data_IF_796143411671
#
_entry.id   IF_796143411671
#
_cell.length_a   1.000
_cell.length_b   1.000
_cell.length_c   1.000
_cell.angle_alpha   90.00
_cell.angle_beta   90.00
_cell.angle_gamma   90.00
#
_symmetry.space_group_name_H-M   'P 1'
#
loop_
_entity.id
_entity.type
_entity.pdbx_description
1 polymer ?
#
# COMPACT_ATOMS: atom_id res chain seq x y z
N UNK A 1 -15.99 -4.62 6.15
CA UNK A 1 -16.36 -5.15 5.48
C UNK A 1 -16.64 -6.33 4.81
N UNK A 2 -17.92 -6.36 4.06
CA UNK A 2 -18.35 -8.01 3.41
C UNK A 2 -17.47 -8.77 3.07
N UNK A 3 -17.34 -10.05 3.03
CA UNK A 3 -16.55 -10.52 2.48
C UNK A 3 -17.02 -11.01 0.46
N UNK A 4 -18.75 -10.95 0.75
CA UNK A 4 -19.41 -10.80 -0.25
C UNK A 4 -18.99 -9.88 -1.58
N UNK A 5 -18.54 -8.56 -1.27
CA UNK A 5 -17.42 -8.04 -2.08
C UNK A 5 -16.35 -9.01 -2.85
N UNK A 6 -15.63 -9.17 -2.27
CA UNK A 6 -14.86 -10.03 -3.09
C UNK A 6 -15.12 -11.05 -3.64
N UNK A 7 -16.03 -11.95 -3.03
CA UNK A 7 -16.70 -13.10 -3.36
C UNK A 7 -17.39 -12.90 -5.02
N UNK A 8 -18.22 -11.36 -4.77
CA UNK A 8 -18.74 -11.38 -6.20
C UNK A 8 -17.88 -11.05 -6.97
N UNK A 9 -16.87 -10.59 -6.68
CA UNK A 9 -15.64 -9.74 -7.57
C UNK A 9 -15.18 -11.48 -8.57
N UNK A 10 -14.99 -12.51 -7.33
CA UNK A 10 -14.48 -13.54 -7.68
C UNK A 10 -15.04 -14.60 -8.80
N UNK A 11 -16.32 -14.70 -8.10
CA UNK A 11 -17.57 -15.10 -9.30
C UNK A 11 -17.01 -14.45 -10.88
N UNK A 12 -17.50 -13.18 -10.89
CA UNK A 12 -17.34 -12.22 -12.07
C UNK A 12 -16.04 -13.08 -12.68
N UNK A 13 -14.81 -13.29 -12.29
CA UNK A 13 -13.40 -13.85 -12.87
C UNK A 13 -13.31 -15.29 -13.33
N UNK A 14 -14.33 -15.84 -12.54
CA UNK A 14 -14.83 -17.66 -12.88
C UNK A 14 -15.36 -17.55 -13.77
N UNK A 15 -16.05 -16.51 -13.84
CA UNK A 15 -17.32 -17.21 -15.14
C UNK A 15 -16.54 -15.93 -16.60
N UNK A 16 -15.79 -15.13 -16.06
CA UNK A 16 -15.21 -14.63 -17.56
C UNK A 16 -14.01 -15.44 -18.21
N UNK A 17 -13.03 -15.66 -17.37
CA UNK A 17 -12.03 -16.64 -17.70
C UNK A 17 -12.52 -17.79 -17.66
N UNK A 18 -13.61 -18.43 -17.88
CA UNK A 18 -13.96 -19.94 -17.72
C UNK A 18 -13.00 -20.52 -16.48
N UNK A 19 -13.11 -20.33 -14.94
CA UNK A 19 -11.73 -21.11 -14.10
C UNK A 19 -12.62 -22.11 -14.10
N UNK A 20 -12.27 -23.26 -13.58
CA UNK A 20 -12.83 -24.21 -13.26
C UNK A 20 -12.34 -24.87 -11.94
N UNK A 21 -13.28 -24.77 -11.02
CA UNK A 21 -13.45 -25.13 -9.78
C UNK A 21 -12.34 -25.92 -9.25
N UNK A 22 -12.04 -27.19 -9.99
CA UNK A 22 -11.20 -27.71 -9.67
C UNK A 22 -9.48 -27.36 -9.60
N UNK A 23 -9.64 -26.76 -10.00
CA UNK A 23 -8.11 -26.07 -10.21
C UNK A 23 -7.93 -25.15 -8.97
N UNK A 24 -8.60 -24.87 -8.11
CA UNK A 24 -8.52 -23.67 -7.04
C UNK A 24 -7.85 -24.01 -5.90
N UNK A 25 -8.36 -25.27 -5.68
CA UNK A 25 -7.12 -25.70 -4.75
C UNK A 25 -5.34 -25.73 -4.48
N UNK A 26 -5.44 -26.11 -6.20
CA UNK A 26 -4.03 -25.94 -6.40
C UNK A 26 -3.54 -24.78 -6.16
N UNK A 27 -3.96 -23.80 -6.71
CA UNK A 27 -3.93 -22.51 -6.79
C UNK A 27 -3.74 -21.51 -5.45
N UNK A 28 -4.89 -22.60 -4.32
CA UNK A 28 -4.76 -21.94 -3.21
C UNK A 28 -3.25 -22.53 -2.55
N UNK A 29 -2.78 -23.37 -2.75
CA UNK A 29 -1.58 -23.89 -2.38
C UNK A 29 -0.51 -23.55 -3.14
N UNK A 30 -0.65 -22.59 -4.22
CA UNK A 30 0.43 -22.23 -4.67
C UNK A 30 0.97 -20.66 -4.18
N UNK A 31 -0.87 -20.17 -4.04
CA UNK A 31 -0.69 -18.94 -3.03
C UNK A 31 0.19 -18.79 -1.47
N UNK A 32 -0.35 -20.30 -0.83
CA UNK A 32 0.34 -20.50 0.33
C UNK A 32 2.06 -20.33 0.59
N UNK A 33 2.20 -21.31 -0.76
CA UNK A 33 3.62 -21.16 -0.80
C UNK A 33 4.45 -20.02 -1.09
N UNK A 34 3.75 -18.69 -1.69
CA UNK A 34 4.40 -17.69 -2.64
C UNK A 34 4.53 -16.81 -1.35
N UNK A 35 3.20 -17.03 -0.26
CA UNK A 35 3.26 -15.81 1.40
C UNK A 35 4.17 -16.61 2.28
N UNK A 36 4.33 -17.93 2.35
CA UNK A 36 4.60 -18.09 3.24
C UNK A 36 6.22 -17.66 3.73
N UNK A 37 6.00 -17.85 5.15
CA UNK A 37 7.25 -17.05 6.28
C UNK A 37 9.03 -17.30 5.25
N UNK A 38 9.00 -18.54 4.98
CA UNK A 38 10.70 -19.01 4.46
C UNK A 38 10.63 -17.66 3.09
N UNK A 39 9.38 -18.01 2.16
CA UNK A 39 10.03 -17.02 0.83
C UNK A 39 9.62 -15.99 0.85
N UNK A 40 8.81 -15.19 1.72
CA UNK A 40 8.95 -13.55 2.10
C UNK A 40 10.70 -13.29 2.37
N UNK A 41 10.83 -14.28 3.36
CA UNK A 41 12.54 -13.66 4.26
C UNK A 41 13.24 -13.85 2.79
N UNK A 42 12.85 -14.67 1.85
CA UNK A 42 14.00 -14.55 0.99
C UNK A 42 13.75 -13.61 -0.23
N UNK A 43 12.58 -12.90 -0.26
CA UNK A 43 12.28 -12.03 -1.02
C UNK A 43 12.00 -13.03 -2.55
N UNK A 44 11.48 -14.36 -2.46
CA UNK A 44 11.15 -14.93 -3.57
C UNK A 44 10.07 -15.34 -3.64
N UNK A 45 9.15 -14.13 -3.51
CA UNK A 45 7.59 -14.66 -3.46
C UNK A 45 7.13 -14.25 -4.72
N UNK A 46 6.65 -14.96 -6.13
CA UNK A 46 6.74 -15.11 -7.01
C UNK A 46 5.32 -16.32 -7.13
N UNK A 47 4.41 -15.32 -7.94
CA UNK A 47 2.75 -16.20 -7.78
C UNK A 47 2.49 -15.28 -9.34
N UNK A 48 2.43 -16.51 -10.39
CA UNK A 48 1.89 -15.62 -12.17
C UNK A 48 0.27 -15.19 -11.60
N UNK A 49 0.02 -14.11 -11.71
CA UNK A 49 -1.41 -13.68 -11.50
C UNK A 49 -1.84 -13.35 -12.93
N UNK A 50 -1.47 -13.75 -14.12
CA UNK A 50 -1.79 -13.70 -15.07
C UNK A 50 -3.04 -15.50 -15.44
N UNK A 51 -2.24 -16.11 -14.66
CA UNK A 51 -3.61 -16.99 -13.67
C UNK A 51 -4.88 -16.73 -13.19
N UNK A 52 -5.97 -16.74 -13.99
CA UNK A 52 -7.27 -16.04 -12.56
C UNK A 52 -7.50 -17.29 -11.98
N UNK A 53 -7.30 -18.19 -11.70
CA UNK A 53 -7.20 -19.22 -10.53
C UNK A 53 -6.58 -18.58 -9.26
N UNK A 54 -5.21 -18.19 -9.82
CA UNK A 54 -4.08 -17.57 -8.72
C UNK A 54 -5.10 -15.84 -8.15
N UNK A 55 -5.61 -15.28 -8.98
CA UNK A 55 -6.29 -14.30 -8.65
C UNK A 55 -7.30 -14.18 -7.45
N UNK A 56 -8.15 -15.42 -8.12
CA UNK A 56 -9.63 -16.31 -7.25
C UNK A 56 -9.08 -16.36 -5.94
N UNK A 57 -8.31 -17.40 -5.93
CA UNK A 57 -6.91 -17.65 -4.53
C UNK A 57 -6.55 -16.64 -3.61
N UNK A 58 -6.19 -16.04 -4.21
CA UNK A 58 -5.76 -14.42 -3.33
C UNK A 58 -6.55 -14.03 -2.86
N UNK A 59 -7.82 -13.02 -3.96
CA UNK A 59 -9.00 -12.30 -3.51
C UNK A 59 -9.49 -13.05 -2.14
N UNK A 60 -9.69 -14.76 -2.50
CA UNK A 60 -10.52 -15.20 -1.52
C UNK A 60 -9.79 -15.11 0.14
N UNK A 61 -8.81 -15.46 0.37
CA UNK A 61 -7.40 -15.45 1.00
C UNK A 61 -7.16 -14.05 1.64
N UNK A 62 -6.76 -13.44 1.43
CA UNK A 62 -6.34 -12.07 1.68
C UNK A 62 -7.04 -10.54 1.54
N UNK A 63 -7.97 -10.80 0.37
CA UNK A 63 -8.78 -9.45 0.24
C UNK A 63 -9.36 -8.67 1.16
N UNK A 64 -10.20 -9.66 2.34
CA UNK A 64 -11.10 -8.95 3.11
C UNK A 64 -9.96 -8.28 3.90
N UNK A 65 -9.31 -9.12 4.77
CA UNK A 65 -8.39 -9.07 5.83
C UNK A 65 -7.86 -7.34 5.50
N UNK A 66 -7.16 -7.70 4.15
CA UNK A 66 -6.53 -6.26 3.88
C UNK A 66 -7.07 -5.27 3.49
N UNK A 67 -8.05 -5.45 3.13
CA UNK A 67 -8.92 -4.06 3.14
C UNK A 67 -9.14 -3.42 4.24
N UNK A 68 -9.55 -4.47 5.47
CA UNK A 68 -10.21 -3.53 6.77
C UNK A 68 -8.98 -3.31 7.45
N UNK A 69 -7.92 -4.01 7.56
CA UNK A 69 -6.89 -3.70 7.92
C UNK A 69 -6.10 -2.27 8.13
N UNK A 70 -6.02 -1.67 6.19
CA UNK A 70 -6.06 -0.04 5.45
C UNK A 70 -6.81 0.28 6.47
N UNK A 71 -8.41 -0.05 6.05
CA UNK A 71 -9.69 0.73 6.67
C UNK A 71 -9.50 0.94 8.02
N UNK A 72 -8.69 -0.10 9.15
CA UNK A 72 -9.00 0.53 10.42
C UNK A 72 -7.65 1.75 10.55
N UNK A 73 -6.53 1.39 10.32
CA UNK A 73 -5.32 2.24 10.43
C UNK A 73 -5.08 3.29 9.72
N UNK A 74 -5.82 3.50 8.36
CA UNK A 74 -6.02 4.92 7.99
C UNK A 74 -6.69 5.54 8.41
N UNK A 75 -8.00 4.78 8.95
CA UNK A 75 -8.64 5.65 9.89
C UNK A 75 -8.05 6.31 11.28
N UNK A 76 -7.71 5.62 11.85
CA UNK A 76 -6.84 5.81 13.05
C UNK A 76 -5.77 7.23 12.79
N UNK A 77 -5.10 7.28 11.79
CA UNK A 77 -4.02 8.46 11.10
C UNK A 77 -4.59 8.86 10.71
N UNK A 78 -5.94 9.12 10.38
CA UNK A 78 -6.48 10.25 9.79
C UNK A 78 -7.39 11.28 11.12
N UNK A 79 -7.57 10.32 12.76
CA UNK A 79 -7.86 10.97 13.77
C UNK A 79 -6.92 12.17 14.15
N UNK A 80 -5.43 11.97 13.49
CA UNK A 80 -4.05 12.63 13.70
C UNK A 80 -4.23 13.97 13.26
N UNK A 81 -4.34 15.34 14.04
CA UNK A 81 -4.40 16.82 13.54
C UNK A 81 -3.29 16.89 12.41
N UNK A 82 -2.15 16.25 12.06
CA UNK A 82 -1.11 16.87 11.23
C UNK A 82 -1.64 16.52 10.05
N UNK A 83 -2.19 15.05 9.84
CA UNK A 83 -2.33 14.14 9.08
C UNK A 83 -4.14 14.73 8.31
N UNK A 84 -5.04 14.96 8.98
CA UNK A 84 -5.98 15.89 9.17
C UNK A 84 -5.94 16.83 8.13
N UNK A 85 -5.49 17.70 8.85
CA UNK A 85 -5.08 19.36 8.31
C UNK A 85 -4.60 18.79 6.67
N UNK A 86 -3.30 18.21 6.17
CA UNK A 86 -2.88 18.24 5.07
C UNK A 86 -3.87 17.59 4.08
N UNK A 87 -4.47 16.47 4.62
CA UNK A 87 -5.41 16.14 3.12
C UNK A 87 -6.78 16.91 3.31
N UNK A 88 -7.31 17.81 4.38
CA UNK A 88 -8.16 18.56 4.52
C UNK A 88 -8.25 19.88 3.41
N UNK A 89 -6.95 20.41 3.88
CA UNK A 89 -6.30 21.24 2.39
C UNK A 89 -6.82 20.91 0.84
N UNK A 90 -6.75 19.91 0.56
CA UNK A 90 -6.94 19.26 -0.48
C UNK A 90 -8.02 19.51 -1.50
N UNK A 91 -8.14 19.58 -2.57
CA UNK A 91 -9.65 19.88 -3.63
C UNK A 91 -9.99 18.69 -3.90
N UNK A 92 -8.59 17.93 -3.76
CA UNK A 92 -8.51 16.57 -4.91
C UNK A 92 -7.67 15.56 -4.55
N UNK A 93 -7.59 14.32 -3.98
CA UNK A 93 -7.12 13.36 -3.56
C UNK A 93 -6.65 12.29 -4.50
N UNK A 94 -5.45 12.26 -4.93
CA UNK A 94 -4.34 11.13 -5.25
C UNK A 94 -3.99 10.24 -4.72
N UNK A 95 -4.32 8.79 -4.97
CA UNK A 95 -3.82 7.79 -4.33
C UNK A 95 -2.75 6.79 -4.96
N UNK A 96 -2.04 6.55 -4.34
CA UNK A 96 -0.69 5.19 -5.19
C UNK A 96 -0.18 4.66 -4.27
N UNK A 97 -0.64 3.47 -4.83
CA UNK A 97 -0.31 2.05 -3.97
C UNK A 97 1.18 1.20 -3.98
N UNK A 98 1.81 0.94 -3.93
CA UNK A 98 3.03 0.36 -3.99
C UNK A 98 3.16 -1.20 -3.50
N UNK A 99 3.22 -1.68 -4.80
CA UNK A 99 2.52 -3.23 -4.50
C UNK A 99 1.13 -3.47 -3.10
N UNK A 100 -0.01 -2.73 -4.82
CA UNK A 100 -1.24 -2.95 -4.12
C UNK A 100 -2.12 -4.15 -4.71
N UNK A 101 -1.28 -5.01 -5.78
CA UNK A 101 -2.12 -5.92 -6.40
C UNK A 101 -3.43 -5.85 -7.28
N UNK A 102 -4.87 -6.44 -6.72
CA UNK A 102 -6.18 -6.11 -6.93
C UNK A 102 -6.59 -4.63 -6.16
N UNK A 103 -5.90 -4.10 -5.67
CA UNK A 103 -6.72 -2.52 -5.06
C UNK A 103 -7.37 -2.38 -3.74
N UNK A 104 -7.32 -3.79 -3.26
CA UNK A 104 -7.40 -3.72 -1.58
C UNK A 104 -7.55 -2.52 -1.21
N UNK A 105 -6.39 -1.92 -0.95
CA UNK A 105 -5.99 -0.57 -0.45
C UNK A 105 -6.37 0.36 -0.44
N UNK A 106 -6.74 0.41 -1.87
CA UNK A 106 -7.60 1.67 -2.11
C UNK A 106 -9.08 1.82 -1.78
N UNK A 107 -9.98 0.72 -1.72
CA UNK A 107 -11.26 0.25 -1.22
C UNK A 107 -11.18 0.62 0.53
N UNK A 108 -9.99 0.36 1.31
CA UNK A 108 -9.66 0.41 2.66
C UNK A 108 -9.88 1.63 3.00
N UNK A 109 -8.29 2.41 2.15
CA UNK A 109 -8.38 4.13 1.72
C UNK A 109 -9.74 4.92 1.61
N UNK A 110 -10.40 4.68 0.78
CA UNK A 110 -11.46 5.30 0.51
C UNK A 110 -12.85 5.11 1.60
N UNK A 111 -12.73 3.97 2.20
CA UNK A 111 -13.75 3.70 3.29
C UNK A 111 -13.35 4.80 4.58
N UNK A 112 -12.33 4.87 4.25
CA UNK A 112 -11.84 5.47 5.99
C UNK A 112 -11.84 6.61 6.03
N UNK A 113 -11.71 7.24 4.05
CA UNK A 113 -12.30 8.79 4.18
C UNK A 113 -13.62 8.81 4.03
N UNK A 114 -14.19 8.24 3.55
CA UNK A 114 -16.07 8.50 3.92
C UNK A 114 -16.65 8.30 5.10
N UNK A 115 -15.51 8.09 5.99
CA UNK A 115 -16.58 8.33 7.66
C UNK A 115 -16.46 9.65 8.34
N UNK A 116 -15.55 10.38 7.66
CA UNK A 116 -15.16 11.96 8.25
C UNK A 116 -15.75 12.51 7.58
N UNK A 117 -16.89 13.30 7.65
CA UNK A 117 -18.03 14.13 7.21
C UNK A 117 -16.97 15.62 7.44
N UNK A 118 -15.80 15.81 7.69
CA UNK A 118 -15.51 16.62 7.09
C UNK A 118 -14.49 16.71 5.81
N UNK A 119 -13.96 15.81 5.49
CA UNK A 119 -13.38 14.96 4.12
C UNK A 119 -14.69 15.58 2.95
N UNK A 120 -14.47 16.48 2.09
CA UNK A 120 -15.48 16.72 1.44
C UNK A 120 -14.36 16.58 0.05
N UNK A 121 -13.63 16.30 -0.26
CA UNK A 121 -12.55 16.21 -1.30
C UNK A 121 -12.91 14.79 -2.20
N UNK A 122 -12.66 15.16 -3.30
CA UNK A 122 -13.14 13.97 -4.18
C UNK A 122 -11.47 13.14 -4.57
N UNK A 123 -11.68 11.83 -4.73
CA UNK A 123 -10.70 11.18 -5.20
C UNK A 123 -10.49 11.24 -6.74
N UNK A 124 -10.06 11.70 -7.26
CA UNK A 124 -9.49 12.27 -8.66
C UNK A 124 -8.71 11.01 -9.08
N UNK A 125 -7.70 10.35 -8.38
CA UNK A 125 -6.86 9.35 -9.14
C UNK A 125 -6.41 8.25 -8.17
N UNK A 126 -6.61 7.02 -8.58
CA UNK A 126 -5.84 5.85 -7.73
C UNK A 126 -5.42 5.20 -8.85
N UNK A 127 -3.89 4.97 -8.60
CA UNK A 127 -2.68 3.89 -9.25
C UNK A 127 -1.99 3.12 -8.15
N UNK A 128 -1.95 1.83 -8.83
CA UNK A 128 -1.39 0.87 -8.08
C UNK A 128 -0.23 0.43 -9.14
N UNK A 129 1.04 0.58 -8.79
CA UNK A 129 2.03 0.26 -9.18
C UNK A 129 2.92 -1.43 -8.28
N UNK A 130 2.79 -1.78 -9.53
CA UNK A 130 3.09 -3.36 -8.99
C UNK A 130 3.82 -4.16 -10.05
N UNK A 131 4.82 -5.49 -9.79
CA UNK A 131 5.36 -6.23 -10.90
C UNK A 131 4.31 -7.27 -11.36
N UNK A 132 3.35 -7.33 -10.90
CA UNK A 132 2.67 -8.59 -11.28
C UNK A 132 1.57 -8.02 -12.48
N UNK A 133 1.58 -7.44 -13.33
CA UNK A 133 0.31 -6.93 -14.24
C UNK A 133 -0.46 -7.91 -14.65
N UNK A 134 -0.74 -9.09 -14.19
CA UNK A 134 -1.65 -9.86 -14.14
C UNK A 134 -3.08 -9.44 -13.24
N UNK A 135 -2.89 -8.45 -12.73
CA UNK A 135 -3.63 -8.14 -12.03
C UNK A 135 -4.81 -6.99 -12.04
N UNK A 136 -4.43 -6.83 -13.31
CA UNK A 136 -5.10 -5.49 -14.07
C UNK A 136 -6.85 -6.43 -14.31
N UNK A 137 -6.79 -7.00 -14.35
CA UNK A 137 -8.67 -7.90 -14.37
C UNK A 137 -9.07 -7.48 -13.53
N UNK A 138 -8.39 -8.03 -12.07
CA UNK A 138 -9.84 -7.71 -10.61
C UNK A 138 -9.16 -6.25 -10.39
N UNK A 139 -8.42 -5.84 -10.52
CA UNK A 139 -8.07 -3.95 -10.24
C UNK A 139 -9.20 -3.33 -11.03
N UNK A 140 -9.36 -3.64 -12.22
CA UNK A 140 -10.62 -2.88 -13.24
C UNK A 140 -12.04 -3.12 -12.56
N UNK A 141 -12.54 -4.83 -11.57
CA UNK A 141 -13.44 -4.91 -11.28
C UNK A 141 -13.79 -4.13 -10.24
N UNK A 142 -12.63 -4.19 -9.10
CA UNK A 142 -12.87 -3.88 -7.41
C UNK A 142 -13.11 -2.03 -7.83
N UNK A 143 -12.38 -1.36 -8.79
CA UNK A 143 -11.97 -0.12 -9.01
C UNK A 143 -13.87 0.24 -9.94
N UNK A 144 -14.17 -0.74 -10.65
CA UNK A 144 -15.45 -0.34 -11.35
C UNK A 144 -16.95 -0.34 -10.15
N UNK A 145 -16.59 -1.23 -9.72
CA UNK A 145 -17.27 -1.52 -8.37
C UNK A 145 -17.66 -0.10 -7.25
N UNK A 146 -16.21 -0.09 -7.08
CA UNK A 146 -16.34 1.21 -5.93
C UNK A 146 -16.65 2.80 -6.67
N UNK A 147 -16.61 2.71 -7.98
CA UNK A 147 -16.78 3.76 -8.94
C UNK A 147 -18.33 3.80 -8.92
N UNK A 148 -19.09 2.91 -9.03
CA UNK A 148 -20.85 2.28 -9.40
C UNK A 148 -21.32 2.74 -7.54
N UNK A 149 -20.41 3.02 -7.09
CA UNK A 149 -21.06 2.78 -5.25
C UNK A 149 -21.42 1.80 -4.82
N UNK A 150 -20.85 0.25 -4.83
CA UNK A 150 -21.13 -1.19 -4.63
C UNK A 150 -20.24 -1.42 -3.10
N UNK A 151 -19.49 -0.58 -2.93
CA UNK A 151 -18.43 -0.71 -2.03
C UNK A 151 -19.62 -0.19 -0.61
N UNK A 152 -19.93 -1.00 0.43
CA UNK A 152 -20.74 -0.71 1.24
C UNK A 152 -19.88 0.61 2.39
N UNK A 153 -20.62 1.88 2.90
CA UNK A 153 -20.18 2.86 3.61
C UNK A 153 -19.03 4.01 2.50
N UNK A 154 -18.81 3.71 1.01
CA UNK A 154 -18.53 4.43 0.47
C UNK A 154 -19.39 5.41 -0.20
N UNK A 155 -20.28 6.38 -0.35
CA UNK A 155 -20.49 7.29 -0.83
C UNK A 155 -20.59 7.40 -2.83
N UNK A 156 -21.27 6.87 -3.66
CA UNK A 156 -21.14 7.25 -4.88
C UNK A 156 -20.77 8.02 -5.25
N UNK A 157 -20.97 9.42 -4.66
CA UNK A 157 -20.52 10.82 -5.01
C UNK A 157 -18.62 11.44 -4.92
N UNK A 158 -18.33 10.22 -3.76
CA UNK A 158 -16.54 10.28 -3.05
C UNK A 158 -15.67 10.15 -4.25
N UNK A 159 -16.08 9.46 -5.59
CA UNK A 159 -15.16 9.52 -6.53
C UNK A 159 -15.80 10.73 -7.17
N UNK A 160 -14.71 11.13 -8.28
CA UNK A 160 -15.38 12.29 -9.35
C UNK A 160 -15.40 11.59 -10.46
N UNK A 161 -16.91 11.21 -10.53
CA UNK A 161 -17.25 10.47 -11.71
C UNK A 161 -17.01 10.98 -13.35
N UNK A 162 -16.75 12.43 -13.18
CA UNK A 162 -16.18 12.75 -14.25
C UNK A 162 -14.76 12.83 -14.82
N UNK A 163 -13.70 12.88 -13.69
CA UNK A 163 -12.64 13.03 -14.16
C UNK A 163 -11.54 11.97 -13.15
N UNK A 164 -12.61 10.94 -12.59
CA UNK A 164 -11.85 9.61 -11.68
C UNK A 164 -11.24 8.69 -12.78
N UNK A 165 -9.79 8.30 -12.53
CA UNK A 165 -8.58 7.66 -12.93
C UNK A 165 -8.30 6.88 -12.24
N UNK A 166 -8.49 5.28 -13.04
CA UNK A 166 -7.79 4.42 -11.76
C UNK A 166 -6.87 3.24 -12.61
N UNK A 167 -5.91 3.33 -12.45
CA UNK A 167 -4.57 2.54 -13.09
C UNK A 167 -3.56 1.69 -12.73
N UNK A 168 -3.33 0.52 -13.46
CA UNK A 168 -2.43 -0.69 -12.44
C UNK A 168 -1.44 -0.52 -13.94
N UNK A 169 0.14 -0.09 -13.07
CA UNK A 169 1.04 0.21 -14.00
C UNK A 169 2.03 -1.27 -13.39
N UNK A 170 2.54 -2.14 -14.72
CA UNK A 170 3.06 -2.97 -14.33
C UNK A 170 4.50 -2.18 -13.93
N UNK A 171 5.47 -2.64 -13.42
CA UNK A 171 7.08 -2.30 -12.97
C UNK A 171 7.55 -2.92 -11.60
N UNK A 172 8.82 -3.05 -11.95
CA UNK A 172 9.85 -3.41 -10.82
C UNK A 172 10.21 -1.93 -10.24
N UNK A 173 9.55 -1.86 -8.76
CA UNK A 173 10.14 -1.19 -8.34
C UNK A 173 11.38 -1.28 -7.26
N UNK A 174 12.07 -1.97 -7.53
CA UNK A 174 13.73 -2.71 -7.09
C UNK A 174 14.74 -1.86 -8.17
N UNK A 175 14.41 -1.33 -9.79
CA UNK A 175 15.05 -0.78 -10.45
C UNK A 175 14.83 0.31 -11.25
N UNK A 176 15.63 0.96 -11.86
CA UNK A 176 15.27 2.76 -11.71
C UNK A 176 14.18 3.20 -12.38
N UNK A 177 13.16 4.10 -11.46
CA UNK A 177 11.96 4.34 -11.82
C UNK A 177 11.66 4.92 -13.05
N UNK A 178 10.54 4.54 -14.13
CA UNK A 178 10.79 4.85 -14.88
C UNK A 178 10.27 6.80 -14.80
N UNK A 179 10.24 7.35 -15.53
CA UNK A 179 9.59 8.96 -15.71
C UNK A 179 7.84 9.60 -15.57
N UNK A 180 7.26 8.24 -15.61
CA UNK A 180 5.80 8.65 -15.37
C UNK A 180 5.64 8.04 -14.27
N UNK A 181 6.45 7.00 -13.72
CA UNK A 181 6.21 6.03 -12.25
C UNK A 181 6.79 7.56 -11.06
N UNK A 182 7.99 7.63 -11.40
CA UNK A 182 8.28 9.36 -10.85
C UNK A 182 7.46 10.20 -10.38
N UNK A 183 6.79 10.46 -11.84
CA UNK A 183 5.68 11.81 -11.77
C UNK A 183 4.47 11.15 -10.77
N UNK A 184 3.78 9.63 -11.15
CA UNK A 184 2.72 9.62 -10.02
C UNK A 184 3.10 9.49 -8.70
N UNK A 185 4.23 9.10 -8.47
CA UNK A 185 4.65 9.02 -6.97
C UNK A 185 4.75 10.11 -6.22
N UNK A 186 5.13 11.16 -7.04
CA UNK A 186 5.81 12.97 -6.73
C UNK A 186 4.21 13.49 -6.62
N UNK A 187 3.27 12.83 -6.95
CA UNK A 187 1.92 13.99 -7.32
C UNK A 187 1.00 12.85 -6.20
N UNK A 188 1.06 11.85 -5.70
CA UNK A 188 0.32 11.33 -5.06
C UNK A 188 0.24 12.16 -3.17
N UNK A 189 -0.95 12.36 -3.24
CA UNK A 189 -1.62 13.04 -2.14
C UNK A 189 -1.22 11.81 -1.06
N UNK A 190 -1.47 10.19 -1.13
CA UNK A 190 -1.57 9.52 -0.26
C UNK A 190 -1.20 8.70 -0.62
N UNK A 191 0.13 7.66 -0.24
CA UNK A 191 1.07 6.53 -0.71
C UNK A 191 0.77 5.53 0.57
N UNK A 192 0.80 4.32 -0.01
CA UNK A 192 0.29 3.71 1.22
C UNK A 192 1.53 1.92 0.44
N UNK A 193 1.49 1.22 1.13
CA UNK A 193 2.97 0.37 1.45
C UNK A 193 2.19 -1.03 2.30
N UNK A 194 1.49 -1.97 1.48
CA UNK A 194 1.07 -2.73 2.32
C UNK A 194 1.10 -4.39 2.03
N UNK A 195 2.18 -4.89 3.03
CA UNK A 195 2.32 -6.38 2.70
C UNK A 195 3.78 -5.96 0.94
N UNK A 196 3.91 -5.00 0.81
CA UNK A 196 5.04 -4.85 0.07
C UNK A 196 6.87 -4.91 0.45
N UNK A 197 7.13 -4.74 1.72
CA UNK A 197 8.33 -4.49 2.21
C UNK A 197 8.56 -5.49 2.19
N UNK A 198 8.22 -7.03 3.03
CA UNK A 198 8.41 -8.07 3.41
C UNK A 198 8.29 -9.09 2.53
N UNK A 199 7.72 -8.40 1.34
CA UNK A 199 7.87 -9.30 -0.77
C UNK A 199 9.40 -9.18 -0.81
N UNK A 200 10.11 -7.88 -0.85
CA UNK A 200 11.37 -7.35 -1.25
C UNK A 200 12.29 -7.01 -0.76
N UNK A 201 12.09 -7.32 1.17
CA UNK A 201 13.65 -7.18 1.55
C UNK A 201 14.66 -8.48 1.79
N UNK A 202 13.82 -9.34 1.17
CA UNK A 202 15.57 -10.15 0.82
C UNK A 202 15.76 -9.95 -0.11
N UNK A 203 16.50 -8.30 -0.81
CA UNK A 203 16.89 -8.52 -2.08
C UNK A 203 17.72 -7.13 -1.82
N UNK A 204 18.87 -6.94 -2.48
CA UNK A 204 20.08 -6.52 -1.92
C UNK A 204 19.94 -4.81 -2.53
N UNK A 205 18.97 -4.84 -3.35
CA UNK A 205 18.62 -3.65 -3.77
C UNK A 205 17.27 -2.82 -2.81
N UNK A 206 16.72 -3.71 -2.70
CA UNK A 206 15.55 -2.89 -1.96
C UNK A 206 16.02 -1.63 -1.06
N UNK A 207 16.90 -1.58 0.12
CA UNK A 207 17.06 -0.23 0.62
C UNK A 207 17.32 0.65 -0.19
N UNK A 208 17.87 0.47 -1.25
CA UNK A 208 17.94 2.12 -2.57
C UNK A 208 16.91 1.96 -2.75
N UNK A 209 16.23 1.32 -3.23
CA UNK A 209 14.49 1.33 -3.95
C UNK A 209 14.00 2.03 -2.88
N UNK A 210 13.68 1.70 -2.14
CA UNK A 210 12.54 2.14 -0.89
C UNK A 210 13.20 3.51 -0.55
N UNK A 211 14.71 4.29 -0.61
CA UNK A 211 15.04 5.44 -0.69
C UNK A 211 14.85 6.41 -1.38
N UNK A 212 15.09 5.84 -2.60
CA UNK A 212 14.70 6.30 -4.29
C UNK A 212 13.16 6.98 -4.42
N UNK A 213 12.11 6.07 -3.78
CA UNK A 213 10.63 6.08 -3.82
C UNK A 213 10.91 7.38 -2.52
N UNK A 214 10.87 7.06 -1.19
CA UNK A 214 10.68 7.92 -0.49
C UNK A 214 11.05 9.55 -0.26
N UNK A 215 12.19 9.81 -1.14
CA UNK A 215 13.09 10.98 -1.73
C UNK A 215 11.93 10.88 -2.97
N UNK A 216 11.53 10.52 -4.11
CA UNK A 216 10.40 10.84 -4.43
C UNK A 216 9.18 11.44 -4.12
N UNK A 217 8.88 11.07 -3.12
CA UNK A 217 7.27 11.50 -2.38
C UNK A 217 6.96 12.85 -2.08
N UNK A 218 6.47 13.38 -2.54
CA UNK A 218 6.13 14.97 -2.66
C UNK A 218 6.21 15.41 -0.80
N UNK A 219 6.20 16.67 -0.51
CA UNK A 219 6.31 16.99 0.87
C UNK A 219 4.71 17.56 1.00
N UNK A 220 4.24 17.05 2.51
CA UNK A 220 2.97 16.71 2.56
C UNK A 220 1.83 15.71 2.14
N UNK A 221 2.21 14.60 1.67
CA UNK A 221 1.54 13.63 1.39
C UNK A 221 2.27 12.67 2.65
N UNK A 222 0.91 11.99 2.97
CA UNK A 222 0.47 10.92 3.81
C UNK A 222 0.74 9.75 3.38
N UNK A 223 1.36 9.20 4.27
CA UNK A 223 2.34 7.54 3.97
C UNK A 223 1.66 6.36 4.80
N UNK A 224 1.07 5.44 4.39
CA UNK A 224 0.83 4.11 5.25
C UNK A 224 1.49 3.11 4.83
N UNK A 225 1.96 2.41 5.64
CA UNK A 225 2.82 1.38 6.01
C UNK A 225 2.18 0.09 6.43
N UNK A 226 1.68 -1.17 6.04
CA UNK A 226 1.41 -1.88 7.09
C UNK A 226 2.13 -3.16 6.25
N UNK A 227 2.58 -3.87 7.16
CA UNK A 227 3.53 -5.02 6.65
C UNK A 227 3.39 -6.27 7.86
N UNK A 228 4.10 -7.45 7.20
CA UNK A 228 4.47 -8.35 8.65
C UNK A 228 5.40 -7.97 9.33
N UNK A 229 5.00 -8.38 10.69
CA UNK A 229 5.77 -7.82 11.72
C UNK A 229 7.02 -8.93 11.54
N UNK A 230 8.21 -8.30 11.37
CA UNK A 230 9.60 -8.49 11.02
C UNK A 230 10.38 -7.58 11.33
N UNK A 231 11.99 -7.45 12.35
CA UNK A 231 12.55 -6.77 12.86
C UNK A 231 13.51 -6.86 11.76
N UNK A 232 13.79 -7.65 10.93
CA UNK A 232 14.16 -7.13 9.46
C UNK A 232 14.04 -5.88 8.43
N UNK A 233 12.38 -6.16 8.75
CA UNK A 233 11.96 -5.02 8.06
C UNK A 233 11.86 -3.72 8.44
N UNK A 234 11.45 -3.55 9.97
CA UNK A 234 10.80 -2.35 10.38
C UNK A 234 12.43 -1.58 10.78
N UNK A 235 13.53 -2.16 11.33
CA UNK A 235 14.72 -1.11 11.21
C UNK A 235 15.35 -0.92 9.92
N UNK A 236 15.33 -1.13 9.08
CA UNK A 236 15.74 -0.58 7.75
C UNK A 236 14.61 0.82 7.73
N UNK A 237 13.46 0.36 7.64
CA UNK A 237 12.62 1.57 7.18
C UNK A 237 12.41 2.60 8.01
N UNK A 238 12.90 2.69 9.31
CA UNK A 238 12.98 3.71 10.47
C UNK A 238 14.29 4.51 9.68
N UNK A 239 15.08 3.79 9.34
CA UNK A 239 16.46 4.91 8.92
C UNK A 239 15.95 5.48 7.71
N UNK A 240 15.43 5.15 6.69
CA UNK A 240 15.04 5.32 5.50
C UNK A 240 14.10 6.34 5.76
N UNK A 241 13.29 6.27 6.56
CA UNK A 241 12.26 6.86 7.03
C UNK A 241 12.93 8.64 7.36
N UNK A 242 14.03 8.59 8.19
CA UNK A 242 14.67 9.69 8.67
C UNK A 242 15.02 10.26 7.85
N UNK A 243 16.11 9.64 6.98
CA UNK A 243 17.05 10.16 5.63
C UNK A 243 16.04 10.71 4.57
N UNK A 244 14.77 10.28 4.42
CA UNK A 244 13.92 10.72 3.84
C UNK A 244 12.41 11.86 4.12
N UNK A 245 12.95 12.22 5.46
CA UNK A 245 12.03 12.97 5.67
C UNK A 245 10.82 12.62 6.10
N UNK A 246 10.32 11.55 6.52
CA UNK A 246 9.51 11.31 6.53
C UNK A 246 9.24 11.63 8.64
N UNK A 247 8.13 11.88 8.90
CA UNK A 247 7.87 12.14 10.16
C UNK A 247 7.06 11.50 10.25
N UNK A 248 7.09 10.23 11.54
CA UNK A 248 5.92 9.67 11.79
C UNK A 248 4.69 9.86 12.60
N UNK A 249 4.08 9.78 12.47
CA UNK A 249 2.55 10.30 12.90
C UNK A 249 1.86 9.42 13.43
N UNK A 250 2.57 7.92 13.24
CA UNK A 250 1.42 6.92 13.52
C UNK A 250 2.49 5.89 14.23
N UNK A 251 2.43 5.50 15.07
CA UNK A 251 3.28 3.81 15.49
C UNK A 251 5.07 4.65 15.52
N UNK A 252 5.58 3.31 15.46
CA UNK A 252 5.68 2.18 15.42
C UNK A 252 4.29 1.21 15.81
N UNK A 253 3.34 0.47 15.57
CA UNK A 253 2.65 -0.22 15.88
C UNK A 253 2.94 -1.50 15.49
N UNK A 254 2.73 -2.56 16.73
CA UNK A 254 2.89 -4.19 16.19
C UNK A 254 1.66 -4.87 16.93
N UNK A 255 0.96 -5.83 15.96
CA UNK A 255 0.17 -6.74 16.67
C UNK A 255 -0.58 -7.75 15.73
N UNK A 256 -1.18 -8.53 16.55
CA UNK A 256 -2.49 -9.02 16.02
C UNK A 256 -3.67 -8.91 15.54
N UNK A 257 -4.07 -8.29 14.13
CA UNK A 257 -5.29 -7.57 13.81
C UNK A 257 -5.84 -9.00 13.47
N UNK A 258 -7.30 -8.97 14.45
CA UNK A 258 -8.11 -9.99 14.00
C UNK A 258 -9.21 -9.50 13.76
N UNK A 259 -10.23 -9.97 12.49
CA UNK A 259 -10.78 -9.01 11.64
C UNK A 259 -12.39 -9.54 12.43
N UNK A 260 -12.81 -8.62 12.85
CA UNK A 260 -14.09 -8.92 13.70
C UNK A 260 -15.49 -9.40 13.33
N UNK A 261 -15.82 -10.39 13.73
CA UNK A 261 -17.36 -10.61 13.24
C UNK A 261 -17.68 -11.69 12.12
N UNK A 262 -16.26 -12.26 11.66
CA UNK A 262 -16.70 -13.29 10.20
C UNK A 262 -16.72 -14.69 10.85
N UNK A 263 -17.41 -15.23 11.43
CA UNK A 263 -17.89 -17.02 11.45
C UNK A 263 -17.82 -17.91 10.39
N UNK A 264 -16.84 -17.00 8.76
CA UNK A 264 -17.40 -17.25 8.05
C UNK A 264 -15.86 -18.62 7.87
N UNK A 265 -16.69 -20.19 8.26
CA UNK A 265 -16.36 -21.15 8.34
C UNK A 265 -15.69 -21.87 7.57
N UNK A 266 -16.29 -21.28 6.20
CA UNK A 266 -16.47 -22.35 5.15
C UNK A 266 -15.32 -22.18 4.16
N UNK A 267 -14.84 -23.48 4.68
CA UNK A 267 -13.44 -24.04 3.33
C UNK A 267 -14.14 -23.97 2.21
N UNK A 268 -13.62 -22.81 1.46
CA UNK A 268 -13.51 -22.32 -0.06
C UNK A 268 -12.17 -22.91 -0.79
N UNK A 269 -12.25 -23.75 -1.58
CA UNK A 269 -11.04 -24.19 -2.58
C UNK A 269 -10.32 -24.76 -1.24
N UNK A 270 -10.34 -25.40 -0.51
CA UNK A 270 -9.47 -26.15 0.54
C UNK A 270 -8.56 -25.59 1.17
N UNK A 271 -9.15 -24.02 1.80
CA UNK A 271 -8.30 -23.03 2.97
C UNK A 271 -9.57 -22.42 3.40
N UNK A 272 -9.58 -21.81 4.46
CA UNK A 272 -9.99 -20.56 4.91
C UNK A 272 -9.56 -19.61 4.42
N UNK A 273 -10.66 -17.97 4.52
CA UNK A 273 -10.16 -16.98 4.28
C UNK A 273 -9.36 -16.13 5.26
N UNK A 274 -8.14 -15.67 5.34
CA UNK A 274 -7.74 -14.76 6.28
C UNK A 274 -8.56 -14.01 7.29
N UNK A 275 -8.67 -14.05 8.47
CA UNK A 275 -8.68 -13.69 9.25
C UNK A 275 -7.67 -12.74 10.80
N UNK A 276 -6.52 -13.30 10.87
CA UNK A 276 -5.95 -12.95 11.35
C UNK A 276 -4.97 -12.48 11.12
N UNK A 277 -4.09 -11.47 11.34
CA UNK A 277 -2.60 -11.52 10.93
C UNK A 277 -1.42 -10.65 11.78
N UNK A 278 -0.26 -11.33 11.85
CA UNK A 278 0.65 -10.50 13.06
C UNK A 278 1.01 -9.18 11.84
N UNK A 279 1.00 -7.84 12.32
CA UNK A 279 1.68 -6.45 11.21
C UNK A 279 1.94 -5.77 11.85
N UNK A 280 3.23 -4.71 11.44
CA UNK A 280 3.89 -3.59 11.93
C UNK A 280 3.02 -2.47 10.91
N UNK A 281 2.85 -1.63 11.57
CA UNK A 281 2.00 0.01 11.04
C UNK A 281 2.78 1.36 11.28
N UNK A 282 3.20 1.70 10.30
CA UNK A 282 3.55 3.10 10.28
C UNK A 282 3.00 3.97 9.86
N UNK A 283 2.49 5.10 9.84
CA UNK A 283 1.86 6.25 9.32
C UNK A 283 2.92 7.43 9.64
N UNK A 284 3.34 7.75 8.41
CA UNK A 284 4.32 9.23 8.16
C UNK A 284 3.92 9.99 7.32
N UNK A 285 4.13 11.88 7.65
CA UNK A 285 4.03 12.48 6.55
C UNK A 285 5.23 12.80 5.84
N UNK A 286 5.20 13.07 5.18
CA UNK A 286 6.47 13.89 4.36
C UNK A 286 6.44 15.51 4.78
N UNK A 287 7.65 15.45 5.69
CA UNK A 287 7.95 16.65 5.63
C UNK A 287 9.41 17.29 5.12
N UNK A 288 9.87 19.05 5.32
CA UNK A 288 11.09 19.06 5.04
C UNK A 288 11.88 18.70 5.77
N UNK A 289 13.35 17.98 4.76
CA UNK A 289 14.35 17.29 5.78
C UNK A 289 14.76 18.58 6.71
N UNK A 290 14.98 18.30 8.35
CA UNK A 290 15.24 19.66 9.14
C UNK A 290 16.45 19.62 9.27
N UNK A 291 17.77 19.04 8.38
CA UNK A 291 18.72 19.31 8.99
C UNK A 291 19.91 18.52 7.99
N UNK A 292 21.37 18.67 8.00
CA UNK A 292 22.34 17.79 7.42
C UNK A 292 21.83 16.11 8.00
N UNK A 293 21.93 15.09 7.16
CA UNK A 293 21.84 13.85 7.83
C UNK A 293 22.73 13.77 8.75
N UNK A 294 22.46 13.24 9.82
CA UNK A 294 23.73 12.85 10.78
C UNK A 294 24.83 12.06 9.95
N UNK A 295 26.37 11.99 9.93
CA UNK A 295 27.02 11.30 9.14
C UNK A 295 26.49 9.99 9.43
N UNK A 296 26.16 9.36 8.00
CA UNK A 296 26.03 7.98 8.88
C UNK A 296 27.51 7.15 8.48
N UNK A 297 27.49 6.63 10.07
CA UNK A 297 28.58 6.10 10.48
C UNK A 297 28.36 4.14 9.69
N UNK A 298 29.43 4.80 8.29
CA UNK A 298 29.45 3.22 8.20
C UNK A 298 29.78 1.78 9.13
N UNK A 299 30.24 2.61 10.28
CA UNK A 299 30.77 1.10 10.97
C UNK A 299 29.34 0.12 11.41
N UNK A 300 28.84 -0.33 10.23
CA UNK A 300 27.74 -1.29 10.94
C UNK A 300 28.43 -2.44 11.41
N UNK A 301 28.34 -2.80 12.96
CA UNK A 301 28.75 -4.05 13.24
C UNK A 301 28.77 -5.20 12.00
N UNK A 302 29.35 -5.96 11.94
CA UNK A 302 29.30 -7.20 11.19
C UNK A 302 28.49 -7.90 11.96
N UNK A 303 27.49 -8.23 11.27
CA UNK A 303 25.98 -8.88 11.98
C UNK A 303 27.02 -10.26 12.96
N UNK A 304 26.51 -9.77 14.32
CA UNK A 304 26.83 -10.66 15.15
C UNK A 304 25.53 -11.89 15.11
N UNK A 305 26.17 -12.87 14.54
CA UNK A 305 24.85 -13.84 14.99
C UNK A 305 23.92 -14.03 15.75
N UNK A 306 22.93 -13.14 15.57
CA UNK A 306 21.61 -13.57 16.83
C UNK A 306 21.22 -14.65 15.95
N UNK A 307 21.38 -15.51 17.06
CA UNK A 307 20.29 -17.03 17.28
C UNK A 307 19.05 -16.60 16.38
N UNK A 308 19.25 -17.14 15.17
CA UNK A 308 17.90 -17.11 14.18
C UNK A 308 16.65 -17.88 14.77
N UNK A 309 16.04 -17.33 15.78
CA UNK A 309 15.09 -18.29 16.53
C UNK A 309 14.18 -17.85 15.41
N UNK A 310 13.56 -19.27 14.75
CA UNK A 310 12.59 -19.36 13.53
C UNK A 310 11.40 -18.74 13.52
N UNK A 311 10.64 -18.30 14.64
CA UNK A 311 9.20 -18.29 15.03
C UNK A 311 8.82 -17.12 14.99
N UNK A 312 10.17 -15.75 14.53
CA UNK A 312 9.74 -14.41 14.71
C UNK A 312 8.76 -14.53 13.06
N UNK A 313 8.85 -15.05 12.23
CA UNK A 313 8.29 -14.89 10.70
C UNK A 313 6.60 -15.35 10.72
N UNK A 314 6.27 -16.17 12.20
CA UNK A 314 4.56 -16.98 11.84
C UNK A 314 3.54 -15.70 11.83
N UNK A 315 3.52 -15.42 10.81
CA UNK A 315 2.34 -14.51 10.48
C UNK A 315 0.50 -14.88 10.48
N UNK A 316 0.73 -16.73 10.43
CA UNK A 316 -0.37 -16.75 10.27
C UNK A 316 -0.67 -17.59 11.55
N UNK A 317 -1.47 -17.16 12.69
CA UNK A 317 -1.79 -18.12 13.64
C UNK A 317 -2.85 -18.80 13.04
N UNK A 318 -2.43 -20.37 12.92
CA UNK A 318 -2.65 -21.73 12.46
C UNK A 318 -2.79 -22.05 13.90
N UNK A 319 -2.98 -21.78 15.42
CA UNK A 319 -3.74 -22.12 16.63
C UNK A 319 -4.71 -21.66 16.54
N UNK A 320 -5.40 -22.40 15.69
CA UNK A 320 -7.30 -22.95 16.36
C UNK A 320 -6.85 -23.36 17.84
N UNK A 321 -7.14 -22.71 18.57
CA UNK A 321 -7.92 -23.07 20.11
C UNK A 321 -8.34 -24.33 19.45
N UNK A 322 -8.00 -25.45 19.20
CA UNK A 322 -8.89 -26.81 18.87
C UNK A 322 -9.54 -27.26 20.52
N UNK A 323 -10.91 -27.23 20.51
CA UNK A 323 -11.31 -28.04 21.18
C UNK A 323 -11.41 -29.08 20.63
N UNK A 324 -11.00 -30.49 21.40
CA UNK A 324 -10.81 -31.71 21.22
C UNK A 324 -12.37 -32.33 20.69
N UNK A 325 -12.43 -32.76 19.20
CA UNK A 325 -13.34 -33.68 18.95
C UNK A 325 -13.03 -34.00 17.39
N UNK A 326 -13.05 -35.13 16.88
CA UNK A 326 -13.78 -35.46 15.84
C UNK A 326 -12.27 -35.63 15.05
N UNK A 327 -12.02 -36.65 15.09
CA UNK A 327 -11.77 -37.93 14.35
C UNK A 327 -11.44 -38.09 12.81
N UNK A 328 -10.24 -38.87 12.66
CA UNK A 328 -9.93 -39.35 11.55
C UNK A 328 -10.31 -39.29 10.02
N UNK A 329 -9.44 -38.77 9.35
CA UNK A 329 -9.83 -39.21 8.28
C UNK A 329 -8.83 -39.76 7.13
N UNK A 330 -9.54 -41.19 7.00
CA UNK A 330 -8.59 -41.67 6.20
C UNK A 330 -8.38 -41.25 4.38
N UNK A 331 -7.26 -41.55 4.31
CA UNK A 331 -6.52 -41.14 2.82
C UNK A 331 -6.53 -42.33 2.21
N UNK A 332 -7.99 -42.07 1.29
CA UNK A 332 -8.30 -43.09 0.09
C UNK A 332 -7.01 -43.37 -1.26
N UNK A 333 -6.32 -44.02 -1.51
CA UNK A 333 -5.73 -44.00 -2.39
C UNK A 333 -6.10 -44.06 -3.89
N UNK A 334 -5.71 -43.33 -4.82
CA UNK A 334 -6.18 -43.04 -6.10
C UNK A 334 -5.38 -44.30 -6.85
N UNK A 335 -6.22 -45.08 -7.51
CA UNK A 335 -5.64 -45.78 -8.24
C UNK A 335 -5.54 -45.31 -10.14
N UNK A 336 -4.50 -46.07 -10.36
CA UNK A 336 -3.99 -45.35 -11.69
C UNK A 336 -5.13 -45.97 -12.74
N UNK A 337 -5.60 -45.66 -13.11
CA UNK A 337 -5.84 -45.81 -14.42
C UNK A 337 -5.39 -45.09 -16.25
N UNK A 338 -5.35 -46.03 -17.07
CA UNK A 338 -4.73 -46.16 -18.13
C UNK A 338 -5.16 -45.96 -19.66
N UNK A 339 -4.77 -44.59 -20.17
CA UNK A 339 -4.97 -44.76 -21.86
C UNK A 339 -6.10 -43.49 -22.09
N UNK A 340 -5.13 -42.35 -22.45
CA UNK A 340 -5.02 -41.38 -24.50
C UNK A 340 -6.67 -41.61 -24.98
N UNK A 341 -6.68 -40.03 -25.13
CA UNK A 341 -6.26 -39.60 -26.38
C UNK A 341 -5.42 -38.02 -26.30
N UNK A 342 -4.81 -37.62 -27.22
CA UNK A 342 -4.56 -36.31 -27.53
C UNK A 342 -5.53 -35.74 -27.67
N UNK A 343 -5.31 -34.21 -27.72
CA UNK A 343 -5.59 -33.23 -28.59
C UNK A 343 -4.64 -32.18 -29.08
N UNK A 344 -4.66 -31.61 -30.05
CA UNK A 344 -4.00 -30.70 -31.07
C UNK A 344 -3.22 -29.53 -30.70
N UNK A 345 -1.91 -29.28 -30.42
CA UNK A 345 -1.24 -28.71 -29.87
C UNK A 345 -1.28 -27.55 -31.08
N UNK A 346 -2.08 -25.87 -30.52
CA UNK A 346 -2.55 -24.62 -31.08
C UNK A 346 -1.20 -24.41 -30.79
N UNK A 347 -0.03 -23.91 -31.45
CA UNK A 347 0.91 -23.50 -30.72
C UNK A 347 0.84 -21.60 -31.13
N UNK A 348 0.40 -21.04 -30.08
CA UNK A 348 0.32 -19.90 -30.40
C UNK A 348 1.85 -19.22 -29.66
N UNK A 349 2.19 -19.25 -30.35
CA UNK A 349 4.46 -18.26 -30.06
C UNK A 349 3.43 -16.70 -30.16
N UNK A 350 3.88 -16.36 -28.77
CA UNK A 350 3.94 -14.84 -28.57
C UNK A 350 5.26 -14.17 -27.79
N UNK A 351 6.18 -13.98 -28.72
CA UNK A 351 7.12 -12.89 -28.45
C UNK A 351 7.64 -12.78 -27.22
N UNK A 352 9.19 -13.56 -27.40
CA UNK A 352 10.02 -12.69 -26.06
C UNK A 352 10.12 -11.24 -26.24
N UNK A 353 10.23 -10.96 -25.14
CA UNK A 353 10.36 -9.56 -25.04
C UNK A 353 11.99 -9.37 -25.11
N UNK A 354 12.48 -9.48 -26.57
CA UNK A 354 13.45 -8.98 -27.07
C UNK A 354 13.72 -7.18 -26.69
N UNK A 355 14.26 -7.00 -25.78
CA UNK A 355 14.11 -5.53 -25.46
C UNK A 355 15.43 -4.92 -26.42
N UNK A 356 15.84 -4.76 -27.40
CA UNK A 356 16.19 -4.27 -28.93
C UNK A 356 17.20 -2.99 -28.03
N UNK A 357 18.27 -3.13 -27.53
CA UNK A 357 19.30 -2.04 -27.25
C UNK A 357 19.45 -1.02 -28.76
N UNK A 358 20.11 0.27 -28.02
CA UNK A 358 20.31 1.43 -28.65
C UNK A 358 20.29 2.09 -30.35
N UNK A 359 19.40 2.98 -29.98
CA UNK A 359 20.49 4.21 -30.71
C UNK A 359 20.80 5.15 -29.95
N UNK A 360 22.19 5.47 -29.74
CA UNK A 360 22.61 6.14 -28.87
C UNK A 360 22.36 7.97 -29.41
N UNK A 361 21.44 8.44 -28.87
CA UNK A 361 21.43 9.73 -29.01
C UNK A 361 22.27 10.54 -27.92
N UNK A 362 23.14 11.44 -28.15
CA UNK A 362 24.04 12.33 -27.34
C UNK A 362 23.49 13.32 -26.41
N UNK A 363 23.13 12.50 -24.79
CA UNK A 363 22.58 13.72 -24.34
C UNK A 363 23.33 14.77 -24.12
N UNK A 364 23.52 16.17 -24.71
CA UNK A 364 23.77 17.48 -24.37
C UNK A 364 23.35 17.49 -22.98
N UNK A 365 24.44 17.33 -21.77
CA UNK A 365 24.81 17.82 -20.43
C UNK A 365 24.50 19.25 -20.29
N UNK A 366 22.69 19.91 -20.37
CA UNK A 366 22.49 21.56 -20.18
C UNK A 366 22.85 21.57 -18.39
N UNK A 367 24.44 22.01 -18.15
CA UNK A 367 24.07 23.00 -16.61
C UNK A 367 22.91 23.88 -16.74
N UNK A 368 21.91 23.08 -16.26
CA UNK A 368 21.31 24.71 -15.59
C UNK A 368 21.87 25.50 -14.33
N UNK A 369 22.81 26.29 -15.11
CA UNK A 369 23.24 27.17 -14.28
C UNK A 369 21.80 28.16 -13.42
N UNK A 370 21.45 28.03 -12.14
CA UNK A 370 20.74 29.02 -11.49
C UNK A 370 21.48 30.53 -11.32
N UNK A 371 20.93 31.73 -12.39
CA UNK A 371 21.30 32.52 -12.39
C UNK A 371 21.38 33.34 -10.65
N UNK A 372 22.18 34.39 -10.49
CA UNK A 372 22.40 35.08 -9.66
C UNK A 372 21.05 35.65 -8.96
N UNK A 373 20.66 36.60 -10.21
CA UNK A 373 19.09 36.96 -10.18
C UNK A 373 18.03 35.86 -9.42
N UNK A 374 17.85 34.76 -9.89
CA UNK A 374 17.04 34.23 -9.25
C UNK A 374 16.94 33.88 -7.80
N UNK A 375 18.13 33.71 -7.03
CA UNK A 375 18.49 33.58 -5.61
C UNK A 375 17.81 34.56 -5.02
N UNK A 376 18.63 36.00 -5.58
CA UNK A 376 17.93 37.68 -5.32
C UNK A 376 16.45 37.25 -4.96
N UNK A 377 15.60 37.20 -5.85
CA UNK A 377 14.32 37.57 -6.02
C UNK A 377 13.76 36.26 -4.88
N UNK A 378 14.29 35.32 -4.85
CA UNK A 378 13.39 34.32 -3.68
C UNK A 378 14.06 35.04 -2.53
N UNK A 379 15.30 35.58 -2.27
CA UNK A 379 15.39 36.22 -0.84
C UNK A 379 15.10 37.61 -0.65
N UNK A 380 14.24 38.35 -1.36
CA UNK A 380 13.51 39.41 -1.54
C UNK A 380 11.97 38.77 -1.10
N UNK A 381 11.21 38.08 -1.79
CA UNK A 381 10.06 37.35 -1.62
C UNK A 381 9.93 36.72 0.04
N UNK A 382 11.02 36.17 0.28
CA UNK A 382 11.49 35.77 1.67
C UNK A 382 11.11 37.12 3.08
N UNK A 383 12.05 37.83 2.70
CA UNK A 383 12.20 39.23 3.61
C UNK A 383 10.53 40.05 3.42
N UNK A 384 9.77 39.60 2.33
CA UNK A 384 8.65 40.70 2.28
C UNK A 384 7.79 39.29 2.94
N UNK A 385 7.43 38.27 3.06
CA UNK A 385 6.97 37.37 3.94
C UNK A 385 6.94 37.21 5.48
N UNK A 386 8.32 37.73 5.86
CA UNK A 386 8.77 37.84 7.51
C UNK A 386 8.13 39.37 8.03
N UNK A 387 8.53 40.38 6.79
CA UNK A 387 7.66 41.29 7.44
C UNK A 387 6.27 41.32 7.43
N UNK A 388 4.89 41.00 7.05
CA UNK A 388 4.35 40.51 6.62
C UNK A 388 3.78 39.75 8.30
N UNK A 389 4.53 38.93 8.31
CA UNK A 389 4.38 38.10 9.58
C UNK A 389 4.57 38.99 10.94
N UNK A 390 5.58 40.04 10.47
CA UNK A 390 5.65 40.92 11.94
C UNK A 390 4.84 41.57 12.34
N UNK A 391 4.31 42.28 11.31
CA UNK A 391 3.16 43.05 10.79
C UNK A 391 1.72 42.32 11.75
N UNK A 392 1.13 40.95 11.23
CA UNK A 392 0.17 40.38 12.20
C UNK A 392 0.56 40.17 13.33
N UNK A 393 2.09 40.13 14.02
CA UNK A 393 2.07 39.40 15.31
C UNK A 393 1.87 41.07 16.48
N UNK A 394 2.66 42.22 15.44
CA UNK A 394 1.95 43.22 16.39
C UNK A 394 0.56 43.83 16.37
N UNK A 395 -0.03 43.57 15.21
CA UNK A 395 -1.70 43.66 16.04
C UNK A 395 -2.32 42.36 16.57
N UNK A 396 -2.06 41.56 16.95
CA UNK A 396 -2.32 40.64 18.06
C UNK A 396 -2.12 41.52 19.84
N UNK A 397 -1.13 42.09 19.56
CA UNK A 397 -0.94 42.99 21.31
C UNK A 397 -1.95 44.00 21.17
N UNK A 398 -2.28 44.56 20.09
CA UNK A 398 -2.83 45.95 20.34
C UNK A 398 -4.21 45.86 20.23
N UNK A 399 -4.80 44.39 19.99
CA UNK A 399 -6.55 44.93 19.81
C UNK A 399 -6.75 43.83 21.01
N UNK A 400 -6.20 43.72 22.49
CA UNK A 400 -6.54 42.95 23.71
C UNK A 400 -6.76 43.75 24.49
N UNK A 401 -7.42 45.22 24.14
CA UNK A 401 -7.61 46.05 25.19
C UNK A 401 -9.23 45.99 25.84
N UNK A 402 -9.72 44.68 25.11
CA UNK A 402 -11.30 44.48 25.71
C UNK A 402 -11.61 44.08 27.01
N UNK A 403 -10.22 43.51 28.15
CA UNK A 403 -10.12 43.58 29.49
C UNK A 403 -10.26 45.13 30.44
N UNK A 404 -11.32 45.44 30.76
CA UNK A 404 -12.16 45.80 31.84
C UNK A 404 -13.33 46.42 31.62
N UNK A 405 -14.18 45.91 31.78
CA UNK A 405 -15.65 45.84 32.03
C UNK A 405 -17.08 45.19 31.77
N UNK A 406 -17.22 44.43 32.75
CA UNK A 406 -17.99 43.35 33.36
C UNK A 406 -18.10 42.86 34.68
N UNK A 407 -18.49 44.16 35.48
CA UNK A 407 -18.85 43.67 36.52
C UNK A 407 -19.79 44.36 37.36
N UNK A 408 -20.65 43.53 37.77
CA UNK A 408 -22.49 44.12 37.90
C UNK A 408 -23.27 44.32 37.29
N UNK A 409 -24.32 43.48 37.25
CA UNK A 409 -25.91 43.36 37.67
C UNK A 409 -26.40 42.02 37.30
N UNK A 410 -26.87 41.01 38.65
CA UNK A 410 -27.76 40.27 38.42
C UNK A 410 -28.35 39.94 39.83
N UNK A 411 -29.03 40.83 40.66
CA UNK A 411 -29.83 40.12 41.76
C UNK A 411 -30.67 39.04 41.33
#
# INVERSE_FOLDING_TARGET
MSVQFYISIIEEEKKKFNVNEKTLPKAMLEVNTAYNPTSLKKGSTYLDYNKPQNRCAYLYKYASVHTRLVHKYFKEMLNIEPVKITLDYRKELKICCLGGGSGTDIVGICKALAEFSSFRQKVTQVTVLDICGGWRNSFTRVMSRLKHGKVTHVPGKFLDSKNFKANLIAVNLLETLPTNVVKIISNADIVCMVKFVSAIMGKDEAVTALKVIGDTIKLGASILFIDNFSDKVCQPLQNISQQCGLSNVLGPLTGIYKQAGTKTKKDVYGCLPMCSVRVSVIGWIKTASLGPSPPISENFPASSSVDDNDDSWNTESDSDDFCDEWSTVILRKISKSKNKPKPSICSTTCDKFAQTCLSKSEKKKRKQTFEIKDVQALMDATTDLINILEKFKLRRDEDCCCRHQCQSHCC
#
